data_IF_107858772406
#
_entry.id   IF_107858772406
#
_cell.length_a   1.000
_cell.length_b   1.000
_cell.length_c   1.000
_cell.angle_alpha   90.00
_cell.angle_beta   90.00
_cell.angle_gamma   90.00
#
_symmetry.space_group_name_H-M   'P 1'
#
loop_
_entity.id
_entity.type
_entity.pdbx_description
1 polymer ?
#
# COMPACT_ATOMS: atom_id res chain seq x y z
N UNK A 1 -24.99 7.02 -76.36
CA UNK A 1 -25.07 6.34 -75.39
C UNK A 1 -24.26 6.99 -74.27
N UNK A 2 -24.60 6.99 -73.09
CA UNK A 2 -23.54 7.96 -71.89
C UNK A 2 -23.24 6.62 -70.81
N UNK A 3 -22.50 6.38 -70.93
CA UNK A 3 -22.06 5.63 -69.62
C UNK A 3 -21.26 6.04 -68.21
N UNK A 4 -22.11 5.81 -67.69
CA UNK A 4 -22.08 6.60 -66.10
C UNK A 4 -20.73 5.81 -65.42
N UNK A 5 -19.61 6.60 -64.66
CA UNK A 5 -18.52 5.82 -64.38
C UNK A 5 -19.31 6.21 -62.47
N UNK A 6 -19.64 5.16 -61.86
CA UNK A 6 -19.69 5.36 -60.25
C UNK A 6 -18.57 5.51 -59.83
N UNK A 7 -18.17 6.79 -59.43
CA UNK A 7 -16.70 6.28 -57.97
C UNK A 7 -17.31 6.14 -56.51
N UNK A 8 -16.63 4.98 -56.31
CA UNK A 8 -16.80 4.42 -54.77
C UNK A 8 -16.24 5.03 -53.88
N UNK A 9 -16.57 6.45 -53.40
CA UNK A 9 -15.60 6.77 -51.95
C UNK A 9 -15.80 5.78 -51.19
N UNK A 10 -14.89 4.83 -50.57
CA UNK A 10 -14.94 3.96 -49.54
C UNK A 10 -14.26 4.91 -48.52
N UNK A 11 -14.84 5.24 -47.61
CA UNK A 11 -14.18 6.35 -46.22
C UNK A 11 -13.66 5.48 -45.30
N UNK A 12 -12.64 5.81 -45.32
CA UNK A 12 -11.19 5.06 -44.09
C UNK A 12 -12.24 6.06 -42.65
N UNK A 13 -12.58 5.27 -41.94
CA UNK A 13 -12.77 5.74 -40.88
C UNK A 13 -12.93 4.50 -39.55
N UNK A 14 -11.21 3.94 -39.59
CA UNK A 14 -10.84 3.02 -38.78
C UNK A 14 -9.52 3.67 -37.76
N UNK A 15 -9.15 4.45 -37.88
CA UNK A 15 -7.90 5.41 -36.70
C UNK A 15 -8.25 5.95 -35.50
N UNK A 16 -9.41 6.70 -35.00
CA UNK A 16 -9.64 7.41 -33.88
C UNK A 16 -10.32 7.08 -32.77
N UNK A 17 -10.62 5.73 -32.85
CA UNK A 17 -11.25 4.99 -31.72
C UNK A 17 -9.61 4.03 -30.89
N UNK A 18 -8.85 3.67 -31.75
CA UNK A 18 -8.25 3.11 -31.00
C UNK A 18 -6.92 3.63 -29.92
N UNK A 19 -6.86 5.22 -30.81
CA UNK A 19 -6.13 6.05 -29.66
C UNK A 19 -6.78 6.22 -28.48
N UNK A 20 -7.89 6.75 -28.37
CA UNK A 20 -8.81 6.84 -27.54
C UNK A 20 -8.60 6.44 -26.10
N UNK A 21 -8.68 4.66 -26.48
CA UNK A 21 -8.69 3.80 -25.43
C UNK A 21 -7.42 3.37 -25.04
N UNK A 22 -6.46 3.60 -25.89
CA UNK A 22 -4.81 3.50 -25.50
C UNK A 22 -4.64 4.27 -24.31
N UNK A 23 -5.10 5.68 -24.99
CA UNK A 23 -4.76 6.73 -23.60
C UNK A 23 -5.33 7.15 -22.49
N UNK A 24 -6.68 6.15 -22.43
CA UNK A 24 -7.50 5.94 -21.45
C UNK A 24 -6.58 5.43 -20.69
N UNK A 25 -6.60 4.07 -21.12
CA UNK A 25 -5.57 2.95 -19.84
C UNK A 25 -4.05 3.16 -19.60
N UNK A 26 -3.93 3.92 -20.35
CA UNK A 26 -2.38 4.81 -19.75
C UNK A 26 -2.45 5.53 -18.65
N UNK A 27 -3.73 6.57 -18.89
CA UNK A 27 -3.95 7.90 -17.94
C UNK A 27 -4.73 6.79 -16.94
N UNK A 28 -5.00 5.72 -17.03
CA UNK A 28 -5.56 5.17 -15.73
C UNK A 28 -4.41 4.32 -14.87
N UNK A 29 -3.17 3.67 -15.24
CA UNK A 29 -2.64 2.97 -15.36
C UNK A 29 -1.75 4.37 -14.41
N UNK A 30 -1.28 5.26 -14.96
CA UNK A 30 -0.39 6.36 -14.50
C UNK A 30 -1.32 6.88 -12.98
N UNK A 31 -2.61 6.43 -13.30
CA UNK A 31 -2.95 6.81 -11.70
C UNK A 31 -2.83 5.88 -10.72
N UNK A 32 -3.02 4.35 -10.92
CA UNK A 32 -2.58 3.37 -10.38
C UNK A 32 -1.14 3.62 -9.51
N UNK A 33 -0.54 3.81 -10.29
CA UNK A 33 0.97 4.29 -9.57
C UNK A 33 1.03 5.39 -8.31
N UNK A 34 0.45 6.21 -8.71
CA UNK A 34 0.12 7.76 -8.28
C UNK A 34 -0.75 7.67 -6.72
N UNK A 35 -1.68 6.53 -7.36
CA UNK A 35 -2.47 6.50 -6.07
C UNK A 35 -1.98 5.27 -5.14
N UNK A 36 -1.65 4.50 -5.21
CA UNK A 36 -0.26 3.67 -4.67
C UNK A 36 0.45 4.28 -3.43
N UNK A 37 1.06 5.14 -4.20
CA UNK A 37 2.52 6.10 -3.93
C UNK A 37 2.16 6.80 -2.55
N UNK A 38 0.90 7.30 -3.07
CA UNK A 38 0.40 8.28 -2.15
C UNK A 38 -0.37 7.95 -0.91
N UNK A 39 -0.92 6.78 -1.02
CA UNK A 39 -1.61 5.93 0.32
C UNK A 39 -0.36 5.70 1.04
N UNK A 40 0.07 4.79 0.72
CA UNK A 40 0.97 3.66 1.30
C UNK A 40 1.96 4.19 1.95
N UNK A 41 2.92 5.52 1.52
CA UNK A 41 4.00 5.60 2.16
C UNK A 41 3.63 6.70 3.31
N UNK A 42 2.24 7.41 3.62
CA UNK A 42 2.02 8.72 4.51
C UNK A 42 1.41 6.97 5.53
N UNK A 43 0.60 5.59 5.29
CA UNK A 43 0.19 4.96 6.09
C UNK A 43 1.00 4.39 7.05
N UNK A 44 2.12 3.62 5.74
CA UNK A 44 3.34 2.94 6.53
C UNK A 44 4.04 3.41 7.64
N UNK A 45 4.40 5.18 6.69
CA UNK A 45 5.26 6.06 7.77
C UNK A 45 4.56 6.08 9.39
N UNK A 46 3.30 6.64 8.96
CA UNK A 46 2.22 6.58 10.45
C UNK A 46 2.44 5.06 11.38
N UNK A 47 2.46 4.45 10.59
CA UNK A 47 1.95 2.73 11.31
C UNK A 47 3.87 2.25 12.01
N UNK A 48 4.40 3.33 11.47
CA UNK A 48 6.08 3.02 12.32
C UNK A 48 6.03 3.57 13.43
N UNK A 49 5.84 4.68 13.47
CA UNK A 49 5.55 5.19 14.81
C UNK A 49 4.56 4.31 16.02
N UNK A 50 3.32 3.83 15.39
CA UNK A 50 2.83 3.16 16.16
C UNK A 50 3.55 1.74 16.63
N UNK A 51 4.46 1.01 16.16
CA UNK A 51 5.01 -0.20 16.18
C UNK A 51 5.98 -0.18 16.87
N UNK A 52 6.85 1.40 16.94
CA UNK A 52 7.82 1.93 17.97
C UNK A 52 7.08 1.95 19.14
N UNK A 53 6.12 2.94 19.44
CA UNK A 53 5.33 2.64 20.45
C UNK A 53 5.21 1.74 20.94
N UNK A 54 4.59 0.51 20.37
CA UNK A 54 4.32 -0.96 21.45
C UNK A 54 5.92 -1.71 21.35
N UNK A 55 7.00 -1.38 20.76
CA UNK A 55 7.98 -1.64 21.23
C UNK A 55 8.78 -1.78 22.76
N UNK A 56 8.45 -0.47 22.33
CA UNK A 56 8.89 0.52 24.27
C UNK A 56 7.98 0.22 25.00
N UNK A 57 6.52 -0.23 24.79
CA UNK A 57 5.56 -0.34 26.07
C UNK A 57 5.10 -1.53 26.13
N UNK A 58 4.91 -2.66 25.22
CA UNK A 58 4.73 -3.94 25.38
C UNK A 58 5.16 -4.79 26.25
N UNK A 59 3.90 -5.51 27.21
CA UNK A 59 4.03 -6.11 28.37
C UNK A 59 5.52 -7.31 27.83
N UNK A 60 4.90 -8.20 26.87
CA UNK A 60 5.39 -9.53 26.72
C UNK A 60 6.31 -8.89 26.02
N UNK A 61 7.36 -9.58 26.37
CA UNK A 61 8.75 -9.75 25.50
C UNK A 61 8.78 -9.83 23.72
N UNK A 62 7.87 -10.94 23.83
CA UNK A 62 7.73 -11.52 22.14
C UNK A 62 6.94 -10.36 21.61
N UNK A 63 6.25 -9.85 22.12
CA UNK A 63 5.48 -8.66 21.69
C UNK A 63 6.06 -7.17 21.00
N UNK A 64 7.11 -7.13 22.37
CA UNK A 64 7.96 -5.78 21.83
C UNK A 64 8.65 -5.77 21.04
N UNK A 65 9.32 -7.42 20.91
CA UNK A 65 10.95 -7.87 19.75
C UNK A 65 10.02 -8.49 18.50
N UNK A 66 8.56 -8.72 18.28
CA UNK A 66 7.94 -8.67 16.84
C UNK A 66 7.64 -7.41 16.85
N UNK A 67 7.35 -5.92 17.10
CA UNK A 67 7.02 -4.92 16.78
C UNK A 67 8.41 -4.10 16.75
N UNK A 68 9.11 -4.02 17.16
CA UNK A 68 10.30 -3.63 16.75
C UNK A 68 10.79 -4.05 15.16
N UNK A 69 10.65 -5.67 14.95
CA UNK A 69 10.80 -6.54 13.78
C UNK A 69 10.07 -5.56 12.51
N UNK A 70 8.84 -5.53 12.84
CA UNK A 70 8.02 -4.87 11.95
C UNK A 70 8.21 -3.40 11.65
N UNK A 71 8.57 -2.55 12.25
CA UNK A 71 9.11 -1.36 12.27
C UNK A 71 10.12 -1.11 11.48
N UNK A 72 11.47 -2.08 11.49
CA UNK A 72 12.06 -2.02 10.60
C UNK A 72 11.61 -2.35 9.53
N UNK A 73 11.12 -3.28 9.21
CA UNK A 73 10.27 -3.31 7.85
C UNK A 73 10.15 -2.49 7.23
N UNK A 74 8.77 -1.76 8.05
CA UNK A 74 8.30 -0.73 7.35
C UNK A 74 9.00 0.63 6.84
N UNK A 75 9.62 0.56 7.80
CA UNK A 75 11.08 1.70 7.51
C UNK A 75 11.70 1.37 6.05
N UNK A 76 12.16 0.38 5.95
CA UNK A 76 12.86 -0.12 4.79
C UNK A 76 11.77 0.18 3.54
N UNK A 77 10.08 -0.32 3.99
CA UNK A 77 9.64 -0.21 2.62
C UNK A 77 8.79 1.46 2.39
N UNK A 78 8.79 2.26 3.57
CA UNK A 78 8.80 3.80 3.14
C UNK A 78 9.87 4.57 2.52
N UNK A 79 11.19 3.81 2.68
CA UNK A 79 12.49 3.97 2.15
C UNK A 79 12.43 3.98 0.36
N UNK A 80 12.01 2.69 0.19
CA UNK A 80 11.76 2.31 -1.37
C UNK A 80 10.98 2.31 -1.88
N UNK A 81 9.62 2.72 -1.35
CA UNK A 81 8.44 3.35 -1.67
C UNK A 81 9.02 5.16 -2.15
N UNK A 82 9.73 6.06 -1.12
CA UNK A 82 9.97 7.13 -1.60
C UNK A 82 10.63 7.05 -2.45
N UNK A 83 11.99 6.15 -2.83
CA UNK A 83 12.78 5.84 -4.08
C UNK A 83 12.21 6.06 -5.35
N UNK A 84 10.70 5.11 -5.59
CA UNK A 84 9.76 4.60 -6.02
C UNK A 84 9.33 6.51 -6.43
N UNK A 85 8.70 6.99 -5.54
CA UNK A 85 7.88 7.89 -5.99
C UNK A 85 9.03 8.79 -6.76
N UNK A 86 10.28 9.07 -6.03
CA UNK A 86 10.99 10.11 -6.41
C UNK A 86 11.29 10.07 -7.91
N UNK A 87 11.57 8.57 -8.49
CA UNK A 87 12.10 8.07 -10.00
C UNK A 87 10.57 8.32 -10.47
N UNK A 88 9.58 8.48 -10.33
CA UNK A 88 8.18 8.59 -11.01
C UNK A 88 7.79 10.16 -10.84
N UNK A 89 8.75 11.00 -10.39
CA UNK A 89 8.50 12.34 -10.22
C UNK A 89 6.92 12.43 -9.54
N UNK A 90 6.16 11.50 -8.50
CA UNK A 90 5.05 10.90 -7.73
C UNK A 90 5.53 12.21 -6.12
N UNK A 91 4.91 13.73 -6.50
CA UNK A 91 4.98 13.89 -4.82
C UNK A 91 3.69 13.34 -3.71
N UNK A 92 4.75 13.26 -2.64
CA UNK A 92 3.82 12.57 -1.68
C UNK A 92 4.37 13.07 -0.22
N UNK A 93 3.06 13.63 0.33
CA UNK A 93 3.00 14.49 1.55
C UNK A 93 3.28 13.44 2.86
N UNK A 94 3.69 13.30 4.09
CA UNK A 94 3.46 12.57 5.14
C UNK A 94 3.66 13.46 6.44
N UNK A 95 3.07 13.24 6.89
CA UNK A 95 3.12 13.60 8.66
C UNK A 95 2.67 12.37 10.17
N UNK A 96 3.86 11.78 10.07
CA UNK A 96 3.14 10.28 10.62
C UNK A 96 2.96 10.58 11.84
N UNK A 97 3.71 11.52 12.53
CA UNK A 97 3.30 12.07 14.02
C UNK A 97 2.22 12.57 14.07
N UNK A 98 1.19 13.05 13.20
CA UNK A 98 -0.19 13.46 13.24
C UNK A 98 -1.13 12.44 12.93
N UNK A 99 -0.87 11.84 11.94
CA UNK A 99 -1.41 10.25 11.40
C UNK A 99 -1.31 9.13 12.17
N UNK A 100 -0.31 8.95 13.11
CA UNK A 100 -0.34 7.92 14.48
C UNK A 100 -0.94 8.50 15.61
N UNK A 101 -0.71 9.75 15.85
CA UNK A 101 -1.29 10.19 17.00
C UNK A 101 -2.64 9.73 17.58
N UNK A 102 -3.67 9.45 16.78
CA UNK A 102 -5.03 9.12 17.90
C UNK A 102 -4.72 7.40 17.92
N UNK A 103 -3.85 6.94 17.37
CA UNK A 103 -3.69 5.14 17.82
C UNK A 103 -2.87 5.48 18.80
N UNK A 104 -1.99 6.34 18.99
CA UNK A 104 -1.08 5.99 19.78
C UNK A 104 -1.51 6.34 21.50
N UNK A 105 -2.35 7.62 21.32
CA UNK A 105 -3.49 8.07 22.51
C UNK A 105 -4.19 6.83 22.95
N UNK A 106 -4.55 6.32 22.12
CA UNK A 106 -5.46 4.85 22.54
C UNK A 106 -5.15 3.99 23.43
N UNK A 107 -3.79 3.56 22.43
CA UNK A 107 -2.97 2.38 22.99
C UNK A 107 -2.43 2.80 24.43
N UNK A 108 -2.34 3.84 24.58
CA UNK A 108 -1.08 4.74 25.76
C UNK A 108 -2.23 4.70 27.21
N UNK A 109 -3.49 4.69 26.91
CA UNK A 109 -4.80 4.32 28.19
C UNK A 109 -4.59 2.80 28.66
N UNK A 110 -3.58 1.76 27.84
CA UNK A 110 -3.56 0.53 28.17
C UNK A 110 -2.06 -0.16 28.56
N UNK A 111 -2.24 -0.82 29.62
CA UNK A 111 -1.31 -1.28 30.14
C UNK A 111 -1.19 -3.22 30.64
N UNK A 112 -0.20 -3.72 30.27
CA UNK A 112 -0.04 -5.26 30.15
C UNK A 112 -0.65 -5.81 29.57
N UNK A 113 -0.86 -6.74 29.53
CA UNK A 113 -1.37 -7.58 28.20
C UNK A 113 -2.76 -7.23 27.50
N UNK A 114 -3.17 -5.83 28.49
CA UNK A 114 -4.51 -5.28 27.26
C UNK A 114 -3.69 -4.52 25.89
N UNK A 115 -2.37 -4.13 26.34
CA UNK A 115 -1.97 -3.05 25.84
C UNK A 115 -1.34 -4.24 24.29
N UNK A 116 -0.51 -5.08 24.75
CA UNK A 116 -0.79 -6.14 23.90
C UNK A 116 -1.67 -6.77 23.12
N UNK A 117 -2.85 -6.90 23.74
CA UNK A 117 -3.67 -7.84 22.48
C UNK A 117 -4.16 -6.79 21.52
N UNK A 118 -4.48 -5.43 22.12
CA UNK A 118 -4.82 -3.80 21.38
C UNK A 118 -3.86 -3.90 20.03
N UNK A 119 -2.91 -3.72 20.61
CA UNK A 119 -1.25 -3.62 19.56
C UNK A 119 -1.74 -4.53 18.26
N UNK A 120 -1.48 -5.96 18.69
CA UNK A 120 -1.65 -7.14 17.76
C UNK A 120 -3.13 -6.91 16.74
N UNK A 121 -4.41 -6.66 17.63
CA UNK A 121 -5.80 -6.63 16.87
C UNK A 121 -5.51 -5.27 16.13
N UNK A 122 -4.73 -4.26 16.54
CA UNK A 122 -4.80 -3.37 15.10
C UNK A 122 -3.68 -3.71 14.14
N UNK A 123 -2.55 -4.54 14.03
CA UNK A 123 -2.15 -4.99 13.16
C UNK A 123 -1.99 -5.56 12.49
N UNK A 124 -2.87 -6.76 12.50
CA UNK A 124 -4.04 -7.68 12.04
C UNK A 124 -4.82 -6.46 11.05
N UNK A 125 -5.47 -5.87 11.79
CA UNK A 125 -6.61 -4.86 10.95
C UNK A 125 -6.16 -4.31 9.83
N UNK A 126 -4.87 -3.90 10.46
CA UNK A 126 -4.42 -2.64 9.23
C UNK A 126 -3.63 -3.81 7.99
N UNK A 127 -3.24 -4.90 7.77
CA UNK A 127 -2.84 -5.67 7.17
C UNK A 127 -3.85 -6.86 6.47
N UNK A 128 -5.08 -6.53 6.93
CA UNK A 128 -5.91 -7.70 5.94
C UNK A 128 -6.64 -6.81 4.99
N UNK A 129 -6.41 -5.40 5.15
CA UNK A 129 -6.53 -4.96 3.40
C UNK A 129 -5.19 -4.68 2.63
N UNK A 130 -5.57 -5.87 1.56
CA UNK A 130 -4.72 -5.76 0.70
C UNK A 130 -4.92 -4.72 -0.68
N UNK A 131 -6.10 -4.48 -1.13
CA UNK A 131 -6.61 -4.06 -2.24
C UNK A 131 -5.67 -2.64 -2.68
N UNK A 132 -5.41 -1.45 -2.50
CA UNK A 132 -4.27 -0.69 -2.94
C UNK A 132 -3.24 -1.96 -3.45
N UNK A 133 -2.63 -2.28 -2.72
CA UNK A 133 -1.41 -3.18 -2.94
C UNK A 133 -1.91 -3.92 -4.42
N UNK A 134 -3.13 -4.93 -4.39
CA UNK A 134 -3.24 -5.67 -5.38
C UNK A 134 -3.87 -4.78 -6.71
N UNK A 135 -4.29 -3.69 -6.57
CA UNK A 135 -4.60 -2.59 -7.40
C UNK A 135 -3.36 -1.96 -8.64
N UNK A 136 -2.44 -1.99 -7.59
CA UNK A 136 -1.22 -1.97 -7.78
C UNK A 136 -0.33 -2.90 -8.76
N UNK A 137 -0.36 -3.93 -8.20
CA UNK A 137 -0.39 -5.37 -9.27
C UNK A 137 -0.90 -5.57 -10.30
N UNK A 138 -2.25 -5.03 -10.23
CA UNK A 138 -2.64 -5.62 -11.42
C UNK A 138 -2.82 -4.32 -12.47
N UNK A 139 -2.86 -2.77 -12.33
CA UNK A 139 -3.09 -1.96 -13.33
C UNK A 139 -2.10 -0.98 -12.91
N UNK A 140 -0.78 -0.84 -12.40
CA UNK A 140 0.22 -0.35 -12.23
C UNK A 140 0.68 -0.29 -13.53
N UNK A 141 1.37 0.93 -14.07
CA UNK A 141 2.16 1.12 -15.36
C UNK A 141 3.83 0.90 -15.16
N UNK A 142 4.55 0.87 -13.65
CA UNK A 142 6.07 0.41 -13.52
C UNK A 142 5.91 -0.79 -13.42
N UNK A 143 6.34 -1.45 -13.88
CA UNK A 143 7.23 -2.72 -13.60
C UNK A 143 7.64 -3.20 -12.42
N UNK A 144 9.07 -2.28 -11.64
CA UNK A 144 9.56 -2.20 -10.67
C UNK A 144 8.48 -2.04 -9.36
N UNK A 145 7.33 -1.50 -9.33
CA UNK A 145 6.57 -0.71 -8.50
C UNK A 145 5.77 -1.85 -8.46
N UNK A 146 5.05 -2.52 -9.36
CA UNK A 146 4.23 -3.79 -9.47
C UNK A 146 5.01 -4.94 -8.43
N UNK A 147 6.23 -5.03 -9.26
CA UNK A 147 7.49 -6.29 -8.41
C UNK A 147 7.21 -5.89 -7.13
N UNK A 148 7.48 -4.46 -6.28
CA UNK A 148 7.76 -3.91 -5.14
C UNK A 148 5.98 -3.83 -4.39
N UNK A 149 5.17 -3.48 -4.72
CA UNK A 149 3.93 -3.94 -4.22
C UNK A 149 3.63 -5.74 -4.05
N UNK A 150 3.85 -6.44 -5.00
CA UNK A 150 3.48 -7.91 -4.96
C UNK A 150 4.25 -8.23 -3.78
N UNK A 151 5.96 -8.14 -3.39
CA UNK A 151 6.40 -8.20 -2.24
C UNK A 151 6.02 -7.78 -0.94
N UNK A 152 5.74 -6.40 -1.04
CA UNK A 152 5.08 -6.05 0.00
C UNK A 152 3.60 -6.96 0.93
N UNK A 153 2.88 -7.56 -0.06
CA UNK A 153 1.99 -8.05 0.22
C UNK A 153 2.37 -9.85 0.56
N UNK A 154 3.32 -10.08 0.04
CA UNK A 154 4.11 -11.66 1.14
C UNK A 154 4.47 -10.75 2.50
N UNK A 155 5.34 -9.79 2.41
CA UNK A 155 5.58 -9.47 4.02
C UNK A 155 4.60 -9.22 4.98
N UNK A 156 3.60 -8.41 4.07
CA UNK A 156 2.42 -8.60 5.06
C UNK A 156 1.39 -9.16 5.38
N UNK A 157 1.48 -10.58 5.04
CA UNK A 157 1.22 -11.72 4.97
C UNK A 157 1.61 -12.71 6.09
N UNK A 158 3.35 -12.32 5.88
CA UNK A 158 3.94 -12.64 7.77
C UNK A 158 3.98 -12.32 8.56
N UNK A 159 3.67 -10.74 8.39
CA UNK A 159 3.44 -10.03 9.98
C UNK A 159 1.88 -10.33 9.99
N UNK A 160 0.85 -10.47 9.40
CA UNK A 160 -0.49 -10.94 9.96
C UNK A 160 -0.68 -12.40 10.52
N UNK A 161 0.57 -13.32 9.98
CA UNK A 161 0.71 -14.73 10.71
C UNK A 161 1.11 -14.67 11.95
N UNK A 162 2.55 -13.71 11.62
CA UNK A 162 3.00 -13.64 12.72
C UNK A 162 2.27 -12.89 14.65
N UNK A 163 1.51 -11.91 13.81
CA UNK A 163 0.63 -11.08 14.87
C UNK A 163 -1.15 -11.93 15.73
N UNK A 164 -1.22 -12.90 14.95
CA UNK A 164 -2.58 -13.83 14.73
C UNK A 164 -1.70 -15.04 15.75
N UNK A 165 -0.65 -15.51 15.79
CA UNK A 165 -0.19 -16.15 16.56
C UNK A 165 0.70 -15.67 18.10
N UNK A 166 0.99 -14.73 18.08
CA UNK A 166 1.03 -14.09 18.97
C UNK A 166 -0.11 -13.14 19.71
N UNK A 167 -1.47 -13.51 19.07
CA UNK A 167 -2.31 -13.00 19.84
C UNK A 167 -2.93 -13.71 20.48
N UNK A 168 -2.85 -15.21 19.89
CA UNK A 168 -3.65 -16.54 19.98
C UNK A 168 -2.75 -17.58 21.12
N UNK A 169 -1.89 -16.97 22.05
CA UNK A 169 -0.80 -17.46 22.76
C UNK A 169 -1.13 -16.24 24.28
N UNK A 170 -1.62 -14.73 23.96
CA UNK A 170 -2.07 -14.41 24.97
C UNK A 170 -3.53 -14.43 25.39
N UNK A 171 -4.17 -15.16 24.98
CA UNK A 171 -5.55 -14.94 25.30
C UNK A 171 -5.68 -16.72 25.68
N UNK A 172 -4.76 -17.27 26.11
CA UNK A 172 -4.97 -18.76 26.56
C UNK A 172 -4.65 -18.38 27.80
#
# INVERSE_FOLDING_TARGET
MRTLLTVLLSSLVIGLASSVSVRAQEKEKANADTDFLTKVIPGTAASVNIMQYAAKNAADPKVRDFAEHVAKQHKEFVKTAGEHAKRLNIAVVTDPDKDSKQTIDKLSKLKGTDLDVAFLEWLIDGHKDTTVFDSEVKNGNDAALKTFAKNAITSGNEHLKGARELLAKLKK
#
